data_IF_861645598462
#
_entry.id   IF_861645598462
#
_cell.length_a   1.000
_cell.length_b   1.000
_cell.length_c   1.000
_cell.angle_alpha   90.00
_cell.angle_beta   90.00
_cell.angle_gamma   90.00
#
_symmetry.space_group_name_H-M   'P 1'
#
loop_
_entity.id
_entity.type
_entity.pdbx_description
1 polymer ?
#
# COMPACT_ATOMS: atom_id res chain seq x y z
N UNK A 1 -4.17 -62.05 -21.76
CA UNK A 1 -3.78 -61.40 -20.98
C UNK A 1 -3.82 -60.38 -20.86
N UNK A 2 -4.52 -59.79 -19.59
CA UNK A 2 -4.78 -58.85 -19.30
C UNK A 2 -4.02 -57.57 -18.83
N UNK A 3 -4.68 -56.39 -19.61
CA UNK A 3 -3.86 -55.35 -19.31
C UNK A 3 -4.01 -54.50 -18.37
N UNK A 4 -3.12 -54.26 -17.18
CA UNK A 4 -3.43 -53.70 -15.99
C UNK A 4 -3.24 -52.20 -16.24
N UNK A 5 -4.15 -51.49 -16.37
CA UNK A 5 -4.31 -49.85 -16.38
C UNK A 5 -3.47 -49.34 -15.10
N UNK A 6 -1.89 -49.11 -14.81
CA UNK A 6 -1.93 -48.61 -13.79
C UNK A 6 -2.26 -47.06 -14.07
N UNK A 7 -3.41 -46.54 -13.39
CA UNK A 7 -3.68 -45.57 -12.68
C UNK A 7 -2.62 -44.79 -11.92
N UNK A 8 -1.60 -43.75 -12.17
CA UNK A 8 -0.84 -43.43 -11.34
C UNK A 8 -1.38 -42.91 -10.37
N UNK A 9 -1.52 -42.80 -8.99
CA UNK A 9 -1.90 -41.78 -8.31
C UNK A 9 -1.93 -40.13 -8.31
N UNK A 10 -2.64 -39.73 -8.80
CA UNK A 10 -2.30 -38.28 -9.39
C UNK A 10 -2.30 -37.67 -7.63
N UNK A 11 -1.59 -37.28 -6.98
CA UNK A 11 -1.17 -36.88 -6.02
C UNK A 11 -1.39 -35.30 -5.90
N UNK A 12 -2.93 -34.88 -6.15
CA UNK A 12 -3.50 -33.48 -6.63
C UNK A 12 -3.49 -32.53 -5.27
N UNK A 13 -2.53 -31.64 -5.16
CA UNK A 13 -2.47 -30.70 -4.09
C UNK A 13 -3.39 -29.53 -4.32
N UNK A 14 -3.82 -30.18 -2.69
CA UNK A 14 -4.88 -29.54 -2.23
C UNK A 14 -4.90 -27.92 -2.20
N UNK A 15 -6.18 -27.19 -2.57
CA UNK A 15 -6.26 -26.10 -2.72
C UNK A 15 -6.01 -24.84 -1.74
N UNK A 16 -6.09 -24.93 -0.63
CA UNK A 16 -5.73 -24.15 0.36
C UNK A 16 -3.52 -24.25 0.31
N UNK A 17 -3.35 -25.56 -0.18
CA UNK A 17 -1.68 -25.43 -0.27
C UNK A 17 -1.14 -24.84 -1.64
N UNK A 18 -2.20 -24.59 -2.28
CA UNK A 18 -1.30 -23.81 -3.47
C UNK A 18 -1.95 -22.35 -3.43
N UNK A 19 -2.75 -21.93 -2.54
CA UNK A 19 -3.28 -20.81 -2.34
C UNK A 19 -1.78 -19.59 -1.33
N UNK A 20 -1.59 -21.09 -0.27
CA UNK A 20 -0.42 -20.84 0.55
C UNK A 20 0.91 -20.34 -0.71
N UNK A 21 1.01 -21.35 -1.07
CA UNK A 21 2.27 -21.29 -2.39
C UNK A 21 2.24 -19.63 -3.45
N UNK A 22 0.59 -19.66 -3.51
CA UNK A 22 0.52 -18.75 -4.42
C UNK A 22 1.04 -16.93 -3.60
N UNK A 23 0.75 -17.00 -2.50
CA UNK A 23 0.83 -16.17 -1.78
C UNK A 23 2.44 -16.18 -1.84
N UNK A 24 3.13 -17.05 -1.46
CA UNK A 24 4.44 -17.01 -1.00
C UNK A 24 5.47 -16.84 -2.45
N UNK A 25 4.98 -16.95 -3.64
CA UNK A 25 5.34 -16.53 -5.12
C UNK A 25 4.88 -15.05 -5.33
N UNK A 26 3.97 -14.74 -4.54
CA UNK A 26 3.64 -13.48 -5.47
C UNK A 26 4.73 -12.15 -5.61
N UNK A 27 4.64 -12.26 -6.98
CA UNK A 27 5.35 -10.72 -7.26
C UNK A 27 4.58 -9.98 -6.61
N UNK A 28 5.46 -8.26 -6.46
CA UNK A 28 4.61 -7.04 -6.51
C UNK A 28 3.35 -7.40 -7.72
N UNK A 29 3.00 -8.53 -8.37
CA UNK A 29 1.84 -7.79 -9.13
C UNK A 29 1.51 -9.49 -9.35
N UNK A 30 -0.02 -9.29 -8.72
CA UNK A 30 -0.97 -10.78 -8.43
C UNK A 30 -1.74 -11.16 -10.02
N UNK A 31 -1.46 -10.26 -11.15
CA UNK A 31 -2.24 -10.26 -12.35
C UNK A 31 -1.27 -11.65 -13.13
N UNK A 32 0.20 -11.85 -13.34
CA UNK A 32 0.87 -12.29 -13.79
C UNK A 32 0.70 -13.52 -13.09
N UNK A 33 0.09 -14.30 -11.88
CA UNK A 33 -0.35 -15.63 -11.41
C UNK A 33 -1.90 -16.04 -11.99
N UNK A 34 -2.78 -14.77 -12.54
CA UNK A 34 -3.64 -14.97 -13.06
C UNK A 34 -4.04 -15.86 -14.66
N UNK A 35 -2.64 -15.41 -15.36
CA UNK A 35 -2.74 -16.04 -16.56
C UNK A 35 -1.93 -17.11 -16.79
N UNK A 36 -1.34 -18.06 -15.24
CA UNK A 36 -0.72 -19.36 -15.47
C UNK A 36 -2.12 -20.22 -16.19
N UNK A 37 -3.05 -20.47 -15.20
CA UNK A 37 -3.96 -21.27 -15.72
C UNK A 37 -5.16 -20.79 -15.15
N UNK A 38 -6.43 -21.86 -15.18
CA UNK A 38 -8.03 -21.54 -14.87
C UNK A 38 -7.69 -21.75 -13.15
N UNK A 39 -7.41 -22.56 -13.12
CA UNK A 39 -7.13 -23.09 -11.90
C UNK A 39 -6.47 -21.91 -10.57
N UNK A 40 -5.32 -21.14 -10.72
CA UNK A 40 -4.54 -20.50 -10.26
C UNK A 40 -5.50 -19.39 -10.61
N UNK A 41 -6.31 -18.72 -11.55
CA UNK A 41 -7.24 -17.64 -11.70
C UNK A 41 -8.24 -17.49 -10.60
N UNK A 42 -8.72 -18.69 -10.35
CA UNK A 42 -9.88 -19.23 -9.47
C UNK A 42 -9.13 -19.33 -8.32
N UNK A 43 -7.88 -19.15 -7.82
CA UNK A 43 -7.89 -19.40 -6.44
C UNK A 43 -7.02 -18.39 -5.78
N UNK A 44 -6.87 -17.00 -6.95
CA UNK A 44 -6.40 -15.58 -7.03
C UNK A 44 -7.96 -14.86 -6.35
N UNK A 45 -8.59 -15.30 -7.54
CA UNK A 45 -10.07 -14.59 -6.65
C UNK A 45 -11.08 -15.50 -5.63
N UNK A 46 -10.06 -16.06 -4.89
CA UNK A 46 -10.68 -16.74 -3.45
C UNK A 46 -10.81 -16.25 -2.28
N UNK A 47 -12.13 -15.64 -2.28
CA UNK A 47 -12.03 -14.43 -0.75
C UNK A 47 -10.45 -15.02 0.25
N UNK A 48 -10.23 -15.83 0.65
CA UNK A 48 -9.61 -16.13 1.94
C UNK A 48 -7.50 -15.74 1.30
N UNK A 49 -7.41 -16.15 -0.25
CA UNK A 49 -6.34 -15.43 -1.20
C UNK A 49 -6.72 -13.41 -0.84
N UNK A 50 -7.67 -13.30 -1.27
CA UNK A 50 -7.74 -11.75 -1.22
C UNK A 50 -7.27 -11.13 0.49
N UNK A 51 -7.80 -11.89 1.15
CA UNK A 51 -8.07 -11.07 2.58
C UNK A 51 -6.44 -11.23 3.17
N UNK A 52 -5.25 -12.28 2.91
CA UNK A 52 -3.82 -12.54 3.12
C UNK A 52 -3.73 -11.55 2.08
N UNK A 53 -3.95 -11.44 0.67
CA UNK A 53 -3.04 -10.32 -0.03
C UNK A 53 -3.45 -8.73 0.23
N UNK A 54 -4.62 -8.57 0.56
CA UNK A 54 -4.79 -6.96 1.20
C UNK A 54 -4.35 -6.86 2.57
N UNK A 55 -4.19 -7.76 3.26
CA UNK A 55 -3.23 -7.39 4.37
C UNK A 55 -2.26 -7.31 4.38
N UNK A 56 -1.86 -7.43 3.60
CA UNK A 56 -0.04 -8.11 3.34
C UNK A 56 0.59 -6.65 2.62
N UNK A 57 -0.01 -6.62 1.51
CA UNK A 57 -0.11 -5.17 0.26
C UNK A 57 -0.53 -3.45 1.13
N UNK A 58 -1.27 -4.02 2.22
CA UNK A 58 -1.47 -2.48 2.89
C UNK A 58 -0.10 -2.44 4.19
N UNK A 59 0.22 -3.33 4.67
CA UNK A 59 1.31 -2.98 5.74
C UNK A 59 2.45 -3.21 4.59
N UNK A 60 3.27 -3.50 3.61
CA UNK A 60 4.08 -3.08 2.96
C UNK A 60 3.69 -1.73 2.51
N UNK A 61 2.75 -1.21 2.01
CA UNK A 61 2.57 0.34 1.94
C UNK A 61 2.56 1.02 3.06
N UNK A 62 2.65 0.61 4.14
CA UNK A 62 2.72 1.33 5.49
C UNK A 62 4.17 1.61 5.87
N UNK A 63 4.53 0.64 5.57
CA UNK A 63 5.88 0.08 5.61
C UNK A 63 6.85 1.24 4.88
N UNK A 64 6.61 1.28 3.40
CA UNK A 64 7.12 2.24 2.36
C UNK A 64 6.58 3.64 3.26
N UNK A 65 5.58 3.86 3.76
CA UNK A 65 5.28 5.33 4.08
C UNK A 65 6.00 5.77 5.23
N UNK A 66 6.78 4.97 6.11
CA UNK A 66 7.03 4.75 7.30
C UNK A 66 8.47 5.21 7.29
N UNK A 67 9.12 4.48 6.01
CA UNK A 67 10.75 4.88 5.40
C UNK A 67 10.67 5.97 5.34
N UNK A 68 9.66 6.54 4.01
CA UNK A 68 10.07 7.99 3.47
C UNK A 68 9.91 9.01 4.36
N UNK A 69 8.89 8.91 5.33
CA UNK A 69 8.74 9.96 6.39
C UNK A 69 9.66 9.89 7.49
N UNK A 70 10.86 8.79 7.85
CA UNK A 70 11.73 8.74 8.62
C UNK A 70 12.99 9.18 8.20
N UNK A 71 13.42 9.10 6.28
CA UNK A 71 13.94 10.00 6.13
C UNK A 71 14.02 11.14 5.94
N UNK A 72 12.60 11.24 5.34
CA UNK A 72 12.59 13.16 5.48
C UNK A 72 12.25 13.86 7.05
N UNK A 73 12.01 12.83 7.71
CA UNK A 73 12.16 13.82 9.28
C UNK A 73 14.07 14.01 9.37
N UNK A 74 14.72 13.42 9.09
CA UNK A 74 16.19 12.57 8.94
C UNK A 74 16.72 14.14 8.43
N UNK A 75 16.29 14.25 7.06
CA UNK A 75 16.46 15.15 6.61
C UNK A 75 15.84 16.85 6.92
N UNK A 76 15.18 16.88 7.20
CA UNK A 76 14.48 18.31 7.83
C UNK A 76 15.37 18.36 9.40
N UNK A 77 15.94 17.47 9.86
CA UNK A 77 17.21 17.74 11.06
C UNK A 77 18.29 18.30 10.38
N UNK A 78 18.77 18.20 9.56
CA UNK A 78 19.75 18.22 8.73
C UNK A 78 20.06 19.73 8.21
N UNK A 79 19.02 19.90 7.92
CA UNK A 79 18.34 21.37 6.96
C UNK A 79 18.20 22.41 8.70
N UNK A 80 17.97 22.18 9.91
CA UNK A 80 17.81 22.92 10.91
C UNK A 80 19.21 22.93 11.43
N UNK A 81 19.67 21.85 11.36
CA UNK A 81 21.29 21.52 12.44
C UNK A 81 21.90 22.66 11.76
N UNK A 82 22.36 22.95 10.29
CA UNK A 82 22.98 23.31 9.80
C UNK A 82 22.98 24.89 8.99
N UNK A 83 21.82 25.48 10.42
CA UNK A 83 21.77 27.10 10.42
C UNK A 83 22.89 27.61 11.31
N UNK A 84 24.21 28.43 10.81
CA UNK A 84 24.70 28.99 11.98
C UNK A 84 24.32 29.89 12.53
N UNK A 85 23.87 29.54 14.32
CA UNK A 85 23.91 30.86 15.00
C UNK A 85 24.67 31.77 14.39
N UNK A 86 24.04 33.00 13.87
CA UNK A 86 25.18 34.44 13.84
C UNK A 86 25.54 34.62 14.98
N UNK A 87 26.70 35.09 15.93
CA UNK A 87 26.53 35.50 17.12
C UNK A 87 26.05 37.11 17.25
N UNK A 88 24.58 36.50 17.90
CA UNK A 88 23.72 38.10 18.62
C UNK A 88 24.92 38.98 19.27
N UNK A 89 25.68 40.51 18.56
CA UNK A 89 26.46 40.93 19.53
C UNK A 89 25.06 41.68 21.03
N UNK A 90 25.54 41.39 21.66
CA UNK A 90 25.13 42.03 23.02
C UNK A 90 24.96 43.46 22.51
N UNK A 91 23.68 44.21 21.96
CA UNK A 91 24.08 45.60 21.99
C UNK A 91 23.16 45.34 23.08
N UNK A 92 24.32 45.90 24.09
CA UNK A 92 23.50 46.70 25.52
C UNK A 92 22.90 47.95 25.23
N UNK A 93 22.38 48.23 25.86
CA UNK A 93 21.30 50.22 25.83
C UNK A 93 20.49 49.85 25.56
N UNK A 94 19.21 50.98 25.95
CA UNK A 94 19.37 51.39 26.66
C UNK A 94 17.71 51.49 27.44
N UNK A 95 17.92 52.02 28.70
CA UNK A 95 16.44 51.80 29.21
C UNK A 95 15.31 53.01 28.83
N UNK A 96 14.10 52.53 28.43
CA UNK A 96 13.09 54.01 28.43
C UNK A 96 11.81 53.66 28.75
N UNK A 97 11.57 53.34 29.89
CA UNK A 97 9.95 52.66 30.06
C UNK A 97 9.35 54.33 29.95
N UNK A 98 8.31 54.36 29.03
CA UNK A 98 7.13 55.35 28.97
C UNK A 98 6.09 54.33 29.05
N UNK A 99 5.01 54.58 30.31
CA UNK A 99 3.95 54.01 30.42
C UNK A 99 3.07 55.33 29.02
N UNK A 100 2.32 54.75 28.72
CA UNK A 100 0.91 55.05 28.55
C UNK A 100 -0.07 54.25 27.77
N UNK A 101 -1.24 53.48 28.82
CA UNK A 101 -2.61 54.30 28.63
C UNK A 101 -3.41 53.50 27.41
N UNK A 102 -4.39 52.64 28.27
CA UNK A 102 -5.75 52.44 27.83
C UNK A 102 -6.85 53.03 26.44
N UNK A 103 -7.06 52.22 25.76
CA UNK A 103 -8.43 52.72 25.30
C UNK A 103 -9.11 51.71 24.46
N UNK A 104 -10.34 50.50 25.23
CA UNK A 104 -11.14 50.05 24.59
C UNK A 104 -12.17 50.82 23.35
N UNK A 105 -12.53 50.33 22.36
CA UNK A 105 -13.37 50.49 21.55
C UNK A 105 -14.56 49.42 21.32
N UNK A 106 -15.35 49.32 20.94
CA UNK A 106 -16.46 48.10 20.14
C UNK A 106 -16.67 48.63 19.25
N UNK A 107 -16.90 47.95 18.28
CA UNK A 107 -18.45 47.91 17.07
C UNK A 107 -17.93 47.13 16.34
N UNK A 108 -18.51 45.99 15.82
CA UNK A 108 -20.16 46.16 15.16
C UNK A 108 -20.12 46.34 13.44
N UNK A 109 -20.67 45.20 12.94
CA UNK A 109 -20.95 45.21 11.68
C UNK A 109 -20.37 45.24 9.66
N UNK A 110 -20.60 44.23 9.67
CA UNK A 110 -21.13 44.30 7.95
C UNK A 110 -21.48 43.20 7.25
N UNK A 111 -22.77 43.19 7.02
CA UNK A 111 -23.35 41.95 5.73
C UNK A 111 -23.15 42.74 4.69
N UNK A 112 -23.02 42.33 3.71
CA UNK A 112 -22.80 41.75 2.17
C UNK A 112 -22.52 41.19 1.35
N UNK A 113 -23.97 40.43 0.96
CA UNK A 113 -23.69 40.33 -0.82
C UNK A 113 -22.58 39.85 -1.57
N UNK A 114 -23.33 38.14 -1.64
CA UNK A 114 -23.81 38.27 -2.90
C UNK A 114 -22.92 38.39 -4.47
N UNK A 115 -22.59 37.45 -5.28
CA UNK A 115 -22.14 37.90 -6.51
C UNK A 115 -21.41 36.53 -7.00
N UNK A 116 -22.71 36.34 -7.90
CA UNK A 116 -22.59 35.07 -9.12
C UNK A 116 -21.85 35.50 -10.12
N UNK A 117 -20.71 35.19 -10.58
CA UNK A 117 -20.63 35.56 -11.29
C UNK A 117 -20.18 34.27 -12.55
N UNK A 118 -20.69 33.79 -13.88
CA UNK A 118 -21.05 32.99 -14.65
C UNK A 118 -20.12 33.43 -15.90
N UNK A 119 -19.19 32.77 -16.13
CA UNK A 119 -18.04 33.19 -17.04
C UNK A 119 -18.42 32.16 -18.29
N UNK A 120 -19.20 32.51 -19.27
CA UNK A 120 -19.18 32.59 -20.47
C UNK A 120 -17.88 32.36 -20.82
N UNK A 121 -16.77 31.49 -20.99
CA UNK A 121 -15.47 31.92 -21.94
C UNK A 121 -15.12 30.96 -22.99
N UNK A 122 -16.19 31.28 -23.94
CA UNK A 122 -15.68 30.72 -25.67
C UNK A 122 -14.49 31.37 -26.06
N UNK A 123 -13.57 30.83 -25.97
CA UNK A 123 -12.55 30.77 -27.07
C UNK A 123 -11.57 29.99 -27.79
N UNK A 124 -11.11 29.72 -28.94
CA UNK A 124 -10.48 29.16 -30.14
C UNK A 124 -9.79 28.38 -29.88
N UNK A 125 -9.74 27.79 -30.92
CA UNK A 125 -9.54 27.05 -31.64
C UNK A 125 -7.44 27.46 -31.83
N UNK A 126 -6.47 26.75 -31.78
CA UNK A 126 -5.48 26.72 -32.16
C UNK A 126 -4.95 25.13 -32.45
N UNK A 127 -5.02 25.00 -34.12
CA UNK A 127 -4.05 23.84 -34.67
C UNK A 127 -3.09 23.83 -34.27
N UNK A 128 -1.80 23.28 -33.54
CA UNK A 128 -0.75 23.64 -33.56
C UNK A 128 0.10 21.62 -34.52
N UNK A 129 -0.35 22.04 -35.67
CA UNK A 129 0.64 20.60 -36.78
C UNK A 129 2.08 21.23 -36.65
N UNK A 130 2.52 20.02 -35.72
CA UNK A 130 3.96 19.82 -35.80
C UNK A 130 4.06 18.51 -36.55
N UNK A 131 4.31 18.28 -37.84
CA UNK A 131 5.26 17.51 -38.37
C UNK A 131 6.79 17.77 -38.27
N UNK A 132 7.58 16.91 -37.56
CA UNK A 132 8.92 16.90 -37.73
C UNK A 132 9.16 15.68 -37.65
N UNK A 133 9.62 14.84 -38.99
CA UNK A 133 10.73 13.95 -39.59
C UNK A 133 11.79 14.93 -39.31
N UNK A 134 12.73 13.90 -38.60
CA UNK A 134 14.34 14.00 -38.77
C UNK A 134 14.89 12.77 -38.00
N UNK A 135 14.80 11.57 -39.35
CA UNK A 135 15.97 10.98 -39.64
C UNK A 135 17.18 10.87 -38.75
N UNK A 136 18.01 9.69 -38.82
CA UNK A 136 19.12 9.04 -38.97
C UNK A 136 19.96 9.51 -37.72
N UNK A 137 20.55 8.22 -37.18
CA UNK A 137 21.68 8.02 -37.09
C UNK A 137 22.33 6.82 -36.23
N UNK A 138 23.60 6.12 -36.97
CA UNK A 138 23.69 4.18 -36.89
C UNK A 138 24.85 4.59 -36.13
N UNK A 139 25.13 3.65 -34.72
CA UNK A 139 26.33 3.32 -34.56
C UNK A 139 26.15 1.99 -33.21
N UNK A 140 26.59 1.00 -33.58
CA UNK A 140 27.57 0.28 -33.30
C UNK A 140 28.11 0.75 -32.03
N UNK A 141 28.47 -0.05 -31.63
CA UNK A 141 29.54 -0.33 -30.76
C UNK A 141 29.63 -1.56 -29.71
N UNK A 142 30.23 -2.90 -30.01
CA UNK A 142 30.76 -3.69 -29.21
C UNK A 142 32.08 -3.58 -28.42
N UNK A 143 31.70 -4.19 -27.48
CA UNK A 143 32.81 -4.41 -26.28
C UNK A 143 32.32 -4.09 -25.21
N UNK A 144 32.79 -4.82 -23.64
CA UNK A 144 34.09 -5.69 -23.48
C UNK A 144 33.81 -6.65 -22.43
N UNK A 145 34.87 -7.62 -22.38
CA UNK A 145 35.19 -8.85 -21.58
C UNK A 145 34.72 -8.08 -19.79
N UNK A 146 34.23 -8.68 -18.67
CA UNK A 146 34.82 -10.07 -18.29
C UNK A 146 35.77 -9.16 -17.05
N UNK A 147 35.00 -9.68 -15.73
CA UNK A 147 35.92 -9.43 -14.75
C UNK A 147 35.25 -10.24 -13.32
N UNK A 148 35.71 -11.40 -13.52
CA UNK A 148 36.07 -12.35 -12.31
C UNK A 148 36.31 -11.75 -11.33
N UNK A 149 35.88 -11.55 -10.41
CA UNK A 149 36.15 -11.14 -9.02
C UNK A 149 35.77 -11.85 -7.62
N UNK A 150 36.38 -12.91 -7.57
CA UNK A 150 36.48 -13.77 -6.19
C UNK A 150 36.66 -12.80 -5.15
N UNK A 151 36.35 -12.71 -3.97
CA UNK A 151 36.33 -12.64 -2.91
C UNK A 151 35.60 -13.34 -1.91
N UNK A 152 35.76 -14.21 -0.97
CA UNK A 152 35.71 -15.16 0.45
C UNK A 152 35.77 -14.48 1.10
N UNK A 153 34.98 -14.48 1.97
CA UNK A 153 35.47 -13.71 3.25
C UNK A 153 34.44 -14.71 4.51
N UNK A 154 34.88 -15.54 5.21
CA UNK A 154 34.33 -16.24 6.24
C UNK A 154 33.92 -15.46 7.36
N UNK A 155 32.83 -16.38 8.05
CA UNK A 155 32.53 -15.23 9.57
C UNK A 155 31.07 -15.48 9.32
N UNK A 156 30.71 -16.73 9.98
CA UNK A 156 30.68 -17.48 11.95
C UNK A 156 31.07 -16.41 12.67
N UNK A 157 30.13 -15.56 13.24
CA UNK A 157 29.78 -15.99 14.34
C UNK A 157 28.46 -16.00 14.99
N UNK A 158 28.54 -17.56 15.55
CA UNK A 158 27.46 -18.34 16.41
C UNK A 158 27.86 -17.01 17.82
N UNK A 159 26.82 -17.33 18.53
CA UNK A 159 26.09 -16.74 20.19
C UNK A 159 25.18 -15.72 19.93
N UNK A 160 23.85 -15.76 20.07
CA UNK A 160 23.65 -16.50 21.77
C UNK A 160 22.05 -16.67 22.17
N UNK A 161 22.35 -18.01 22.88
CA UNK A 161 21.13 -18.55 23.44
C UNK A 161 20.63 -17.71 24.85
N UNK A 162 19.01 -17.26 24.52
CA UNK A 162 18.72 -16.65 25.86
C UNK A 162 17.20 -17.33 25.84
N UNK A 163 17.47 -18.52 26.32
CA UNK A 163 16.51 -19.14 27.56
C UNK A 163 15.57 -18.02 27.91
N UNK A 164 14.21 -17.88 27.65
CA UNK A 164 13.20 -17.72 28.61
C UNK A 164 12.26 -18.79 29.02
N UNK A 165 12.64 -19.48 29.87
CA UNK A 165 11.71 -20.64 30.38
C UNK A 165 10.33 -19.64 31.22
N UNK A 166 9.33 -20.68 31.59
CA UNK A 166 8.47 -20.53 32.79
C UNK A 166 6.88 -19.98 32.61
N UNK A 167 5.83 -21.46 32.37
CA UNK A 167 5.18 -21.15 33.23
C UNK A 167 4.20 -20.24 33.71
N UNK A 168 2.69 -20.15 33.58
CA UNK A 168 1.78 -20.01 34.49
C UNK A 168 0.86 -20.37 34.15
N UNK A 169 0.28 -21.79 34.24
CA UNK A 169 -0.93 -22.24 34.15
C UNK A 169 -2.58 -21.57 35.28
N UNK A 170 -3.11 -20.82 34.24
CA UNK A 170 -4.42 -20.36 34.88
C UNK A 170 -5.27 -21.31 33.68
N UNK A 171 -5.66 -22.59 34.94
CA UNK A 171 -7.02 -23.45 34.96
C UNK A 171 -8.29 -22.48 35.20
N UNK A 172 -8.98 -21.94 35.13
CA UNK A 172 -10.42 -21.60 35.48
C UNK A 172 -11.58 -22.63 34.43
N UNK A 173 -12.04 -23.88 35.34
CA UNK A 173 -13.59 -24.32 35.67
C UNK A 173 -14.39 -23.73 34.65
N UNK A 174 -14.64 -25.04 33.88
CA UNK A 174 -15.85 -25.75 33.56
C UNK A 174 -17.12 -24.78 34.87
N UNK A 175 -17.98 -24.79 33.38
CA UNK A 175 -19.78 -24.50 33.63
C UNK A 175 -20.43 -24.91 32.95
N UNK A 176 -20.83 -26.55 33.15
CA UNK A 176 -21.30 -27.72 32.37
C UNK A 176 -23.01 -26.50 32.90
N UNK A 177 -23.83 -26.15 31.56
CA UNK A 177 -25.14 -26.10 31.54
C UNK A 177 -25.40 -27.13 30.49
N UNK A 178 -26.25 -28.85 30.99
CA UNK A 178 -26.77 -29.22 29.87
C UNK A 178 -28.41 -28.33 30.13
N UNK A 179 -28.97 -28.34 28.96
CA UNK A 179 -29.99 -27.63 29.00
C UNK A 179 -30.81 -29.16 27.45
N UNK A 180 -31.10 -30.27 27.89
CA UNK A 180 -31.71 -31.00 26.68
C UNK A 180 -33.03 -30.35 26.95
N UNK A 181 -33.31 -29.72 25.60
CA UNK A 181 -35.07 -30.15 24.88
C UNK A 181 -34.90 -30.88 23.76
N UNK A 182 -35.86 -31.54 23.66
CA UNK A 182 -36.33 -32.60 22.18
C UNK A 182 -36.98 -32.30 21.40
N UNK A 183 -36.62 -32.74 20.15
CA UNK A 183 -38.10 -32.00 19.17
C UNK A 183 -38.24 -30.82 18.96
N UNK A 184 -37.71 -30.79 17.32
CA UNK A 184 -38.74 -30.86 16.27
C UNK A 184 -38.24 -30.61 14.93
N UNK A 185 -38.29 -31.81 13.89
CA UNK A 185 -37.85 -31.57 12.77
C UNK A 185 -38.63 -30.94 11.86
N UNK A 186 -37.66 -29.52 11.12
CA UNK A 186 -37.90 -28.12 10.88
C UNK A 186 -37.75 -28.69 9.62
N UNK A 187 -37.92 -28.06 8.27
CA UNK A 187 -37.42 -28.74 6.70
C UNK A 187 -36.85 -27.08 6.39
N UNK A 188 -35.06 -27.46 6.09
CA UNK A 188 -34.41 -27.01 6.23
C UNK A 188 -34.14 -25.95 4.67
N UNK A 189 -34.57 -24.46 5.24
CA UNK A 189 -34.81 -23.66 3.38
C UNK A 189 -34.11 -22.64 4.51
N UNK A 190 -33.55 -21.98 5.61
CA UNK A 190 -32.88 -20.51 5.72
C UNK A 190 -31.92 -20.46 5.69
N UNK A 191 -30.62 -21.16 5.06
CA UNK A 191 -29.50 -20.96 5.17
C UNK A 191 -28.57 -20.62 4.11
N UNK A 192 -29.50 -19.93 3.33
CA UNK A 192 -29.34 -19.07 1.84
C UNK A 192 -29.04 -17.63 1.96
N UNK A 193 -30.12 -17.31 3.00
CA UNK A 193 -30.10 -15.59 3.17
C UNK A 193 -28.63 -14.90 4.13
N UNK A 194 -28.53 -15.90 4.68
CA UNK A 194 -27.12 -15.26 5.79
C UNK A 194 -25.85 -15.14 4.79
N UNK A 195 -25.50 -15.90 3.83
CA UNK A 195 -24.66 -16.03 2.76
C UNK A 195 -24.34 -14.63 2.38
N UNK A 196 -25.62 -14.41 1.94
CA UNK A 196 -25.84 -13.19 0.91
C UNK A 196 -25.47 -11.55 1.55
N UNK A 197 -25.72 -11.94 2.79
CA UNK A 197 -25.28 -10.04 3.41
C UNK A 197 -23.93 -10.17 3.73
N UNK A 198 -23.43 -11.55 4.19
CA UNK A 198 -21.95 -11.30 4.87
C UNK A 198 -21.50 -10.91 3.30
N UNK A 199 -21.66 -11.35 1.63
CA UNK A 199 -20.62 -11.28 1.06
C UNK A 199 -20.82 -9.65 0.53
N UNK A 200 -22.04 -8.97 0.65
CA UNK A 200 -22.36 -7.50 0.40
C UNK A 200 -21.60 -6.69 1.62
N UNK A 201 -21.32 -7.33 2.51
CA UNK A 201 -20.71 -6.37 3.86
C UNK A 201 -19.02 -6.45 3.78
N UNK A 202 -18.26 -7.78 2.79
CA UNK A 202 -17.19 -7.97 2.30
C UNK A 202 -16.98 -7.05 1.40
N UNK A 203 -17.88 -6.80 0.38
CA UNK A 203 -17.50 -6.51 -0.87
C UNK A 203 -17.54 -4.31 -0.72
N UNK A 204 -18.26 -4.17 0.62
CA UNK A 204 -18.71 -2.71 0.81
C UNK A 204 -17.11 -2.22 1.29
N UNK A 205 -17.33 -3.13 1.90
CA UNK A 205 -15.26 -2.96 3.03
C UNK A 205 -14.26 -2.72 2.02
N UNK A 206 -14.23 -3.66 0.97
CA UNK A 206 -13.26 -3.43 -0.04
C UNK A 206 -13.74 -2.39 -0.76
N UNK A 207 -14.75 -1.84 -1.21
CA UNK A 207 -15.43 -0.42 -2.11
C UNK A 207 -14.46 0.42 -1.39
N UNK A 208 -14.51 0.20 -0.21
CA UNK A 208 -13.92 1.22 0.90
C UNK A 208 -12.51 1.26 1.02
N UNK A 209 -11.88 0.50 1.02
CA UNK A 209 -10.56 0.39 0.86
C UNK A 209 -9.95 0.59 -0.74
N UNK A 210 -10.65 0.56 -1.76
CA UNK A 210 -10.45 1.11 -3.06
C UNK A 210 -10.39 3.00 -2.76
N UNK A 211 -11.36 3.24 -2.42
CA UNK A 211 -11.75 4.57 -2.12
C UNK A 211 -10.71 5.20 -1.04
N UNK A 212 -9.64 4.87 -0.15
CA UNK A 212 -8.83 5.00 0.32
C UNK A 212 -7.22 5.16 -0.71
N UNK A 213 -7.47 3.81 -1.06
CA UNK A 213 -6.21 4.06 -2.16
C UNK A 213 -6.15 4.87 -2.65
N UNK A 214 -6.68 5.71 -3.45
CA UNK A 214 -7.14 6.94 -4.36
C UNK A 214 -6.96 8.09 -3.12
N UNK A 215 -7.40 8.21 -2.27
CA UNK A 215 -6.63 8.96 -1.12
C UNK A 215 -4.95 9.35 -0.86
N UNK A 216 -4.62 7.80 -0.68
CA UNK A 216 -3.38 7.56 -0.35
C UNK A 216 -2.51 7.95 -1.60
N UNK A 217 -3.33 7.82 -2.89
CA UNK A 217 -2.16 8.14 -4.45
C UNK A 217 -2.42 9.27 -4.52
N UNK A 218 -3.10 10.11 -4.48
CA UNK A 218 -3.59 11.62 -4.15
C UNK A 218 -2.28 12.12 -3.37
N UNK A 219 -2.28 11.64 -2.09
CA UNK A 219 -1.26 12.17 -1.13
C UNK A 219 0.42 11.58 -1.62
N UNK A 220 0.66 10.56 -2.33
CA UNK A 220 1.88 10.32 -2.83
C UNK A 220 2.78 10.63 -3.45
N UNK A 221 1.65 10.99 -5.09
CA UNK A 221 1.92 12.17 -5.98
C UNK A 221 2.12 13.19 -5.77
N UNK A 222 1.08 14.09 -4.59
CA UNK A 222 1.45 15.27 -4.35
C UNK A 222 3.31 15.11 -3.24
N UNK A 223 3.45 14.47 -2.63
CA UNK A 223 4.82 14.75 -1.94
C UNK A 223 5.67 14.34 -2.93
N UNK A 224 5.59 13.42 -4.30
CA UNK A 224 6.78 13.34 -5.39
C UNK A 224 6.91 14.37 -5.87
N UNK A 225 5.76 15.43 -6.16
CA UNK A 225 5.87 16.63 -6.79
C UNK A 225 6.53 17.36 -6.27
N UNK A 226 5.74 17.42 -4.82
CA UNK A 226 6.68 18.62 -3.52
C UNK A 226 8.59 18.22 -3.75
N UNK A 227 8.47 16.55 -3.43
CA UNK A 227 10.22 16.35 -3.77
C UNK A 227 11.11 16.88 -5.12
N UNK A 228 10.24 17.24 -6.04
CA UNK A 228 10.55 17.15 -7.41
C UNK A 228 11.14 19.05 -7.27
N UNK A 229 9.99 19.56 -6.72
CA UNK A 229 10.42 21.24 -6.28
C UNK A 229 11.77 21.70 -5.45
N UNK A 230 12.06 20.78 -4.71
CA UNK A 230 13.19 20.86 -4.26
C UNK A 230 14.34 20.78 -5.14
N UNK A 231 15.26 21.80 -4.62
CA UNK A 231 16.59 22.32 -5.56
C UNK A 231 17.58 21.58 -4.83
N UNK A 232 18.01 20.32 -5.51
CA UNK A 232 18.99 19.29 -4.50
C UNK A 232 20.34 19.93 -4.30
N UNK A 233 20.34 21.78 -5.05
CA UNK A 233 21.57 21.58 -4.82
C UNK A 233 22.11 22.57 -3.31
N UNK A 234 21.20 22.06 -1.91
CA UNK A 234 21.46 22.29 -0.75
C UNK A 234 21.43 20.62 0.02
N UNK A 235 21.30 19.57 -0.37
CA UNK A 235 21.00 18.47 -0.11
C UNK A 235 21.76 17.38 -0.12
N UNK A 236 21.72 16.55 0.82
CA UNK A 236 22.22 15.71 0.83
C UNK A 236 21.73 15.03 -0.38
N UNK A 237 22.17 14.38 -1.83
CA UNK A 237 21.47 13.99 -3.04
C UNK A 237 20.89 12.32 -2.60
N UNK A 238 21.86 11.84 -2.01
CA UNK A 238 21.62 9.94 -1.83
C UNK A 238 20.35 10.30 -1.21
N UNK A 239 19.83 11.26 0.37
CA UNK A 239 18.12 11.01 1.08
C UNK A 239 17.39 11.40 -0.11
N UNK A 240 17.60 12.32 -0.86
CA UNK A 240 16.44 12.77 -1.63
C UNK A 240 16.53 11.80 -2.69
N UNK A 241 16.97 10.90 -3.07
CA UNK A 241 17.05 9.97 -4.17
C UNK A 241 15.99 8.58 -3.25
N UNK A 242 16.43 8.41 -2.16
CA UNK A 242 16.31 7.25 -0.84
C UNK A 242 14.42 7.64 -1.17
N UNK A 243 14.27 8.91 -0.41
CA UNK A 243 12.59 9.28 -0.11
C UNK A 243 12.07 9.10 -1.57
N UNK A 244 12.25 9.13 -2.72
CA UNK A 244 11.70 9.29 -3.75
C UNK A 244 11.49 7.91 -4.37
N UNK A 245 12.84 6.69 -4.06
CA UNK A 245 12.37 5.69 -4.12
C UNK A 245 11.63 4.86 -3.82
N UNK A 246 11.17 4.96 -2.17
CA UNK A 246 10.33 4.41 -1.74
C UNK A 246 9.09 5.15 -2.10
N UNK A 247 8.41 6.35 -2.36
CA UNK A 247 7.34 6.68 -2.79
C UNK A 247 7.12 6.08 -3.75
N UNK A 248 7.95 5.73 -5.12
CA UNK A 248 7.62 5.49 -6.06
C UNK A 248 7.55 3.67 -5.84
N UNK A 249 7.94 3.09 -5.08
CA UNK A 249 7.27 2.01 -4.86
C UNK A 249 6.01 2.13 -3.64
N UNK A 250 6.02 2.82 -3.29
CA UNK A 250 4.94 3.08 -2.09
C UNK A 250 4.01 3.12 -3.60
N UNK A 251 3.84 4.28 -4.61
CA UNK A 251 3.09 4.27 -5.41
C UNK A 251 2.72 3.10 -6.49
N UNK A 252 3.64 2.81 -6.71
CA UNK A 252 3.20 0.77 -7.43
C UNK A 252 2.75 -0.10 -6.91
N UNK A 253 2.55 0.33 -5.73
CA UNK A 253 1.65 -0.97 -4.83
C UNK A 253 0.47 -0.46 -4.65
N UNK A 254 0.64 0.55 -4.36
CA UNK A 254 -1.23 1.43 -4.17
C UNK A 254 -1.64 1.45 -5.44
N UNK A 255 -1.19 1.34 -7.06
CA UNK A 255 -1.63 1.29 -7.70
C UNK A 255 -1.88 -0.31 -7.91
N UNK A 256 -0.78 -1.19 -7.90
CA UNK A 256 -1.38 -2.64 -8.03
C UNK A 256 -2.28 -3.09 -7.07
N UNK A 257 -2.77 -2.59 -5.99
CA UNK A 257 -3.53 -3.58 -5.57
C UNK A 257 -4.95 -2.57 -5.55
N UNK A 258 -4.88 -1.12 -5.94
CA UNK A 258 -6.04 -1.15 -6.73
C UNK A 258 -6.51 -1.69 -7.80
N UNK A 259 -5.58 -1.97 -8.22
CA UNK A 259 -6.20 -2.51 -9.81
C UNK A 259 -6.44 -3.87 -9.64
N UNK A 260 -5.91 -4.90 -8.52
CA UNK A 260 -6.28 -6.27 -8.01
C UNK A 260 -7.59 -6.33 -7.67
N UNK A 261 -8.50 -5.25 -6.98
CA UNK A 261 -9.64 -4.89 -5.91
C UNK A 261 -10.48 -4.46 -6.68
N UNK A 262 -10.23 -3.97 -8.22
CA UNK A 262 -11.21 -3.59 -9.08
C UNK A 262 -11.53 -4.48 -9.94
N UNK A 263 -10.56 -4.98 -10.15
CA UNK A 263 -11.24 -6.74 -11.29
C UNK A 263 -11.35 -7.87 -9.85
N UNK A 264 -11.48 -7.80 -8.68
CA UNK A 264 -11.83 -9.03 -7.77
C UNK A 264 -13.61 -8.56 -7.48
N UNK A 265 -13.58 -6.91 -7.25
CA UNK A 265 -15.25 -6.44 -7.27
C UNK A 265 -15.70 -6.41 -8.22
N UNK A 266 -14.91 -6.26 -9.61
CA UNK A 266 -15.92 -6.68 -10.95
C UNK A 266 -15.70 -8.06 -11.52
N UNK A 267 -15.63 -9.19 -10.61
CA UNK A 267 -15.57 -10.49 -11.11
C UNK A 267 -17.19 -10.70 -10.63
N UNK A 268 -17.89 -11.94 -10.82
CA UNK A 268 -18.94 -12.09 -11.04
C UNK A 268 -18.37 -13.65 -9.81
N UNK A 269 -18.76 -12.97 -8.84
CA UNK A 269 -18.47 -14.00 -7.19
C UNK A 269 -19.76 -15.06 -7.72
N UNK A 270 -19.99 -15.43 -8.80
CA UNK A 270 -20.25 -16.96 -8.57
C UNK A 270 -19.78 -17.64 -7.23
N UNK A 271 -20.52 -18.09 -6.32
CA UNK A 271 -20.94 -19.19 -5.61
C UNK A 271 -19.84 -20.63 -6.04
N UNK A 272 -18.71 -20.42 -6.29
CA UNK A 272 -18.43 -21.83 -6.60
C UNK A 272 -18.24 -22.69 -5.59
N UNK A 273 -19.52 -23.63 -5.29
CA UNK A 273 -20.12 -24.42 -5.05
C UNK A 273 -18.97 -25.30 -5.08
N UNK A 274 -18.12 -25.89 -4.02
CA UNK A 274 -17.09 -27.10 -3.59
C UNK A 274 -18.54 -27.76 -4.05
N UNK A 275 -18.29 -28.58 -5.14
CA UNK A 275 -19.32 -29.81 -5.31
C UNK A 275 -18.87 -30.44 -6.59
N UNK A 276 -17.80 -30.43 -7.08
CA UNK A 276 -17.11 -31.67 -8.54
C UNK A 276 -15.72 -31.85 -7.79
N UNK A 277 -15.67 -32.51 -7.20
CA UNK A 277 -14.35 -33.72 -7.22
C UNK A 277 -14.42 -35.24 -6.62
#
# INVERSE_FOLDING_TARGET
>A
MVEATMESPSTILPDELIIEILFRVESSNPFQLMCVCKLWNSLILDPQFMKKHVGRSLTEIKDLHNKAKEHYIAFQSQIVGNNPIMPQEQVDGDDHEDEDEEAAAEEEGDEGEEGNEQVDGDDHEDEDDYDKDEDEEAAEEEGDEGEEGNEQVDGDDHEDEDDYDKDEDEDEEAAEEEVDEAEKGNDNEEGKEEDAEEEDKEKKLLMNIVAQLDVVLGNVVGQLNILDTIKVSQLDDMLVKTIRANLLAQLDRVKCLKSFLEVYLESPTSSFSSSQL
#
